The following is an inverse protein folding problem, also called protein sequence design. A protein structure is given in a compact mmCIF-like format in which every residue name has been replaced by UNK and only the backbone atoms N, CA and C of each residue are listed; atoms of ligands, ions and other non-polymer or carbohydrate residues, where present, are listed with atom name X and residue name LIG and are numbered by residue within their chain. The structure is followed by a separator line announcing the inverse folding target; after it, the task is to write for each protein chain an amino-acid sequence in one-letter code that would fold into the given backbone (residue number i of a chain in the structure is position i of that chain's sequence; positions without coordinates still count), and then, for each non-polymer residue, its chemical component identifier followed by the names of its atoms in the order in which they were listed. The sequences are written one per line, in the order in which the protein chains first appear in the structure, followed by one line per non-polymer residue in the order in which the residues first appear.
data_IF_577213908034
#
_entry.id   IF_577213908034
#
_cell.length_a   1.000
_cell.length_b   1.000
_cell.length_c   1.000
_cell.angle_alpha   90.00
_cell.angle_beta   90.00
_cell.angle_gamma   90.00
#
_symmetry.space_group_name_H-M   'P 1'
#
loop_
_entity.id
_entity.type
_entity.pdbx_description
1 polymer ?
#
# COMPACT_ATOMS: atom_id res chain seq x y z
N UNK A 1 -14.56 -14.79 -14.91
CA UNK A 1 -13.41 -14.49 -15.60
C UNK A 1 -11.65 -14.60 -14.85
N UNK A 2 -11.01 -15.44 -15.93
CA UNK A 2 -10.01 -15.92 -15.65
C UNK A 2 -9.04 -15.44 -15.46
N UNK A 3 -8.25 -14.42 -15.34
CA UNK A 3 -6.78 -13.71 -15.74
C UNK A 3 -5.92 -14.90 -15.97
N UNK A 4 -4.79 -14.92 -16.61
CA UNK A 4 -3.69 -15.05 -16.82
C UNK A 4 -3.08 -15.15 -15.50
N UNK A 5 -1.79 -16.21 -15.62
CA UNK A 5 -0.85 -16.27 -14.46
C UNK A 5 0.40 -15.02 -14.35
N UNK A 6 0.64 -14.24 -13.75
CA UNK A 6 1.23 -12.84 -13.46
C UNK A 6 0.47 -12.07 -14.34
N UNK A 7 -0.73 -11.87 -15.08
CA UNK A 7 -1.47 -10.95 -15.78
C UNK A 7 -1.79 -9.54 -15.20
N UNK A 8 -2.43 -9.96 -14.04
CA UNK A 8 -3.32 -8.51 -13.63
C UNK A 8 -3.16 -8.86 -11.73
N UNK A 9 -2.82 -7.61 -11.40
CA UNK A 9 -3.12 -7.44 -9.80
C UNK A 9 -4.11 -6.49 -9.73
N UNK A 10 -4.62 -6.54 -8.69
CA UNK A 10 -5.84 -5.49 -8.27
C UNK A 10 -5.66 -4.60 -6.81
N UNK A 11 -5.62 -3.69 -6.71
CA UNK A 11 -5.58 -2.53 -5.48
C UNK A 11 -6.34 -1.71 -5.37
N UNK A 12 -6.80 -2.15 -4.19
CA UNK A 12 -7.91 -0.72 -3.55
C UNK A 12 -7.55 -0.59 -1.63
N UNK A 13 -8.35 0.43 -1.23
CA UNK A 13 -8.48 1.10 -0.24
C UNK A 13 -9.76 0.72 0.76
N UNK A 14 -9.61 0.14 1.88
CA UNK A 14 -10.31 0.42 2.71
C UNK A 14 -10.69 1.19 4.17
N UNK A 15 -11.33 2.19 4.69
CA UNK A 15 -11.01 2.95 5.84
C UNK A 15 -11.80 1.81 6.84
N UNK A 16 -11.09 1.60 8.10
CA UNK A 16 -11.44 0.94 9.36
C UNK A 16 -11.56 1.96 10.87
N UNK A 17 -12.60 2.14 11.40
CA UNK A 17 -12.18 2.53 12.96
C UNK A 17 -11.73 1.16 13.74
N UNK A 18 -10.52 1.49 14.37
CA UNK A 18 -9.72 0.31 15.00
C UNK A 18 -9.38 1.41 16.39
N UNK A 19 -9.56 0.42 17.51
CA UNK A 19 -8.64 0.51 18.69
C UNK A 19 -7.26 0.52 18.34
N UNK A 20 -6.19 1.59 18.55
CA UNK A 20 -4.74 1.35 18.35
C UNK A 20 -4.12 2.02 19.82
N UNK A 21 -3.52 1.27 20.01
CA UNK A 21 -2.83 1.77 21.63
C UNK A 21 -3.72 2.31 22.55
N UNK A 22 -5.38 1.59 22.88
CA UNK A 22 -6.47 2.40 23.30
C UNK A 22 -7.16 3.51 22.68
N UNK A 23 -6.99 4.07 22.22
CA UNK A 23 -7.40 5.18 20.85
C UNK A 23 -7.91 4.95 19.77
N UNK A 24 -9.40 5.38 19.64
CA UNK A 24 -10.11 5.02 18.10
C UNK A 24 -9.49 5.84 17.15
N UNK A 25 -8.83 5.19 15.98
CA UNK A 25 -8.05 5.95 15.27
C UNK A 25 -9.07 5.49 13.86
N UNK A 26 -8.74 5.69 12.58
CA UNK A 26 -9.09 5.45 11.52
C UNK A 26 -7.69 5.04 10.41
N UNK A 27 -7.43 3.94 10.25
CA UNK A 27 -6.44 3.13 9.81
C UNK A 27 -7.26 2.64 8.00
N UNK A 28 -6.30 3.21 7.22
CA UNK A 28 -6.43 2.64 5.99
C UNK A 28 -6.22 1.52 5.48
N UNK A 29 -6.71 0.66 5.11
CA UNK A 29 -6.27 -0.85 4.57
C UNK A 29 -6.02 -1.02 3.50
N UNK A 30 -4.19 -0.82 2.48
CA UNK A 30 -4.24 -0.72 1.60
C UNK A 30 -4.49 -2.62 1.36
N UNK A 31 -4.91 -2.75 -0.03
CA UNK A 31 -5.03 -4.55 -0.72
C UNK A 31 -4.63 -4.29 -1.42
N UNK A 32 -3.49 -5.02 -2.10
CA UNK A 32 -2.99 -5.65 -2.96
C UNK A 32 -3.58 -7.26 -3.14
N UNK A 33 -4.12 -7.64 -4.45
CA UNK A 33 -4.31 -9.14 -4.69
C UNK A 33 -3.83 -9.60 -6.31
N UNK A 34 -3.23 -10.39 -6.26
CA UNK A 34 -2.40 -11.20 -7.20
C UNK A 34 -3.97 -11.90 -8.05
N UNK A 35 -4.36 -11.75 -8.98
CA UNK A 35 -5.82 -11.92 -9.23
C UNK A 35 -6.09 -13.44 -10.16
N UNK A 36 -4.54 -13.98 -10.30
CA UNK A 36 -4.58 -15.44 -10.70
C UNK A 36 -4.38 -16.56 -9.46
N UNK A 37 -3.80 -16.35 -9.00
CA UNK A 37 -3.50 -17.35 -7.13
C UNK A 37 -4.25 -16.62 -6.24
N UNK A 38 -4.60 -15.73 -6.26
CA UNK A 38 -5.49 -14.72 -4.84
C UNK A 38 -5.13 -14.53 -4.09
N UNK A 39 -3.04 -14.65 -4.13
CA UNK A 39 -2.79 -14.30 -2.70
C UNK A 39 -2.86 -13.27 -2.74
N UNK A 40 -2.85 -12.59 -1.51
CA UNK A 40 -3.11 -11.20 -0.74
C UNK A 40 -2.51 -10.36 -0.50
N UNK A 41 -1.69 -9.31 -0.05
CA UNK A 41 -0.89 -8.50 0.54
C UNK A 41 -2.16 -7.26 1.28
N UNK A 42 -2.09 -7.20 2.27
CA UNK A 42 -2.17 -5.62 3.21
C UNK A 42 -1.88 -5.14 4.18
N UNK A 43 -1.32 -4.24 3.99
CA UNK A 43 -1.22 -2.62 5.02
C UNK A 43 -1.58 -2.26 5.37
N UNK A 44 -1.57 -1.53 7.00
CA UNK A 44 -2.67 -0.71 7.74
C UNK A 44 -1.45 1.06 7.41
N UNK A 45 -2.29 1.84 7.20
CA UNK A 45 -1.94 3.49 7.10
C UNK A 45 -2.37 4.39 7.76
N UNK A 46 -2.10 5.52 8.05
CA UNK A 46 -2.27 6.78 8.38
C UNK A 46 -3.34 7.36 7.65
N UNK A 47 -2.94 7.13 6.84
CA UNK A 47 -3.97 7.97 5.16
C UNK A 47 -3.60 7.45 4.22
N UNK A 48 -4.28 7.64 3.05
CA UNK A 48 -4.22 7.12 1.56
C UNK A 48 -3.70 8.18 0.31
N UNK A 49 -3.31 9.08 0.75
CA UNK A 49 -2.61 9.60 -0.02
C UNK A 49 -1.20 9.43 -1.14
N UNK A 50 -0.89 10.22 -2.06
CA UNK A 50 -0.18 9.46 -3.38
C UNK A 50 0.85 8.81 -3.01
N UNK A 51 1.79 9.38 -2.17
CA UNK A 51 2.88 9.06 -1.58
C UNK A 51 2.70 7.60 -0.60
N UNK A 52 2.18 7.62 0.35
CA UNK A 52 1.25 6.38 1.05
C UNK A 52 1.33 5.38 0.06
N UNK A 53 0.71 5.70 -0.96
CA UNK A 53 -0.26 4.30 -2.04
C UNK A 53 0.74 4.17 -2.48
N UNK A 54 2.22 5.35 -3.23
CA UNK A 54 3.32 4.95 -3.92
C UNK A 54 3.97 3.73 -3.20
N UNK A 55 4.12 4.24 -2.17
CA UNK A 55 4.47 3.43 -0.59
C UNK A 55 4.39 1.95 -0.43
N UNK A 56 3.06 1.79 -0.54
CA UNK A 56 2.12 0.67 -0.17
C UNK A 56 2.53 -0.50 -1.30
N UNK A 57 2.50 0.13 -2.60
CA UNK A 57 2.77 -0.40 -3.61
C UNK A 57 4.18 -1.44 -3.46
N UNK A 58 5.29 -0.74 -3.17
CA UNK A 58 6.50 -0.76 -3.03
C UNK A 58 6.48 -2.14 -2.07
N UNK A 59 6.11 -2.23 -0.70
CA UNK A 59 6.20 -2.81 0.24
C UNK A 59 4.96 -4.22 -0.33
N UNK A 60 3.93 -4.39 -0.80
CA UNK A 60 2.78 -5.27 -1.68
C UNK A 60 4.16 -5.99 -2.85
N UNK A 61 4.86 -5.26 -3.46
CA UNK A 61 5.75 -6.10 -4.58
C UNK A 61 6.98 -6.66 -3.51
N UNK A 62 7.79 -6.10 -3.52
CA UNK A 62 8.50 -6.97 -2.16
C UNK A 62 7.68 -7.74 -1.39
N UNK A 63 6.55 -7.86 -0.72
CA UNK A 63 6.39 -8.97 0.09
C UNK A 63 5.83 -10.22 -1.43
N UNK A 64 5.20 -10.12 -2.44
CA UNK A 64 4.88 -10.89 -3.61
C UNK A 64 6.12 -11.52 -4.61
N UNK A 65 7.16 -10.59 -4.17
CA UNK A 65 8.67 -10.81 -4.94
C UNK A 65 8.28 -10.51 -6.07
N UNK A 66 7.81 -9.72 -6.82
CA UNK A 66 7.83 -9.40 -8.29
C UNK A 66 6.21 -8.33 -8.37
N UNK A 67 6.10 -8.16 -9.73
CA UNK A 67 4.73 -7.71 -10.03
C UNK A 67 4.01 -8.23 -11.03
N UNK A 68 2.64 -7.84 -11.51
CA UNK A 68 2.10 -8.69 -12.48
C UNK A 68 2.34 -7.19 -13.57
N UNK A 69 1.89 -7.53 -15.21
CA UNK A 69 2.08 -6.59 -15.82
C UNK A 69 0.80 -5.57 -16.21
N UNK A 70 0.50 -5.76 -15.04
CA UNK A 70 -1.08 -4.78 -15.08
C UNK A 70 -1.34 -4.55 -13.72
N UNK A 71 -1.81 -3.16 -12.98
CA UNK A 71 -2.13 -2.79 -12.17
C UNK A 71 -3.61 -2.49 -11.82
N UNK A 72 -4.88 -3.13 -11.59
CA UNK A 72 -6.08 -2.76 -11.85
C UNK A 72 -6.74 -1.94 -10.46
N UNK A 73 -7.05 -0.22 -10.41
CA UNK A 73 -7.55 0.09 -9.60
C UNK A 73 -9.19 0.48 -9.68
N UNK A 74 -10.42 0.53 -8.92
CA UNK A 74 -11.51 1.00 -9.03
C UNK A 74 -11.41 2.66 -8.79
N UNK A 75 -11.48 3.59 -10.05
CA UNK A 75 -11.66 4.82 -9.57
C UNK A 75 -10.70 5.67 -8.54
N UNK A 76 -9.56 5.21 -8.10
CA UNK A 76 -9.05 6.09 -7.12
C UNK A 76 -8.96 6.67 -7.49
N UNK A 77 -9.38 8.26 -6.87
CA UNK A 77 -8.89 9.40 -6.98
C UNK A 77 -7.01 10.25 -6.80
N UNK A 78 -6.54 9.21 -6.06
CA UNK A 78 -5.22 9.05 -5.84
C UNK A 78 -4.87 9.09 -7.34
N UNK A 79 -4.87 7.65 -7.77
CA UNK A 79 -3.82 7.24 -9.01
C UNK A 79 -5.15 7.89 -10.28
N UNK A 80 -6.41 8.54 -10.36
CA UNK A 80 -6.83 9.39 -11.50
C UNK A 80 -7.42 10.73 -11.03
N UNK A 81 -7.45 11.94 -11.95
CA UNK A 81 -7.42 13.00 -11.76
C UNK A 81 -8.81 13.14 -12.31
N UNK A 82 -9.83 12.49 -13.15
CA UNK A 82 -10.82 11.99 -13.95
C UNK A 82 -10.93 11.57 -15.18
N UNK A 83 -11.99 11.50 -15.63
CA UNK A 83 -11.71 10.89 -17.28
C UNK A 83 -12.27 12.12 -18.55
N UNK A 84 -11.61 12.22 -19.47
CA UNK A 84 -11.83 12.40 -20.68
C UNK A 84 -12.19 11.60 -21.60
N UNK A 85 -13.47 11.65 -22.46
CA UNK A 85 -13.67 10.77 -23.61
C UNK A 85 -14.15 9.64 -22.75
N UNK A 86 -14.07 9.25 -21.82
CA UNK A 86 -14.03 7.72 -21.27
C UNK A 86 -12.66 7.02 -20.67
N UNK A 87 -11.58 7.55 -21.12
CA UNK A 87 -10.25 7.90 -20.94
C UNK A 87 -10.05 7.84 -19.32
N UNK A 88 -9.01 7.20 -18.75
CA UNK A 88 -8.56 7.62 -17.07
C UNK A 88 -7.85 8.41 -17.39
N UNK A 89 -7.89 10.09 -16.91
CA UNK A 89 -6.74 10.70 -16.88
C UNK A 89 -6.04 10.68 -15.44
N UNK A 90 -4.47 10.26 -15.82
CA UNK A 90 -4.09 9.66 -14.41
C UNK A 90 -3.38 10.92 -13.76
N UNK A 91 -2.97 11.01 -12.42
CA UNK A 91 -1.90 11.74 -12.16
C UNK A 91 -0.43 11.50 -12.36
N UNK A 92 0.15 12.47 -13.05
CA UNK A 92 1.18 12.39 -13.40
C UNK A 92 2.85 11.73 -12.81
N UNK A 93 2.36 12.12 -11.47
CA UNK A 93 3.28 11.39 -10.21
C UNK A 93 3.55 10.22 -10.59
N UNK A 94 2.20 9.43 -10.55
CA UNK A 94 1.67 7.97 -10.73
C UNK A 94 2.16 7.48 -11.93
N UNK A 95 1.48 7.68 -12.76
CA UNK A 95 2.74 7.25 -14.06
C UNK A 95 3.98 7.45 -14.20
N UNK A 96 4.76 8.26 -13.82
CA UNK A 96 6.14 8.03 -13.53
C UNK A 96 6.47 6.70 -13.04
N UNK A 97 5.65 6.98 -11.69
CA UNK A 97 6.16 5.59 -10.75
C UNK A 97 5.81 4.29 -11.73
N UNK A 98 4.59 3.86 -12.10
CA UNK A 98 3.96 3.24 -13.15
C UNK A 98 4.98 2.21 -14.32
N UNK A 99 5.79 3.20 -15.03
CA UNK A 99 6.50 3.49 -15.86
C UNK A 99 7.95 2.90 -15.45
N UNK A 100 8.32 3.71 -14.57
CA UNK A 100 9.63 3.19 -13.28
C UNK A 100 9.47 1.52 -12.50
N UNK A 101 8.12 1.08 -12.45
CA UNK A 101 7.96 -0.15 -11.67
C UNK A 101 8.15 -1.22 -12.64
N UNK A 102 7.62 -0.89 -14.25
CA UNK A 102 6.92 -1.64 -14.85
C UNK A 102 6.07 -2.44 -15.25
N UNK A 103 4.72 -1.94 -14.67
CA UNK A 103 3.28 -2.39 -15.30
C UNK A 103 2.46 -1.40 -15.45
N UNK A 104 1.53 -1.39 -16.36
CA UNK A 104 0.64 -0.71 -16.96
C UNK A 104 -0.71 -0.36 -16.11
N UNK A 105 -1.15 0.79 -15.28
CA UNK A 105 -2.17 0.70 -14.83
C UNK A 105 -3.31 0.44 -15.32
N UNK A 106 -4.57 0.21 -15.00
CA UNK A 106 -5.80 0.31 -15.77
C UNK A 106 -6.84 0.58 -14.95
N UNK A 107 -7.52 1.36 -14.71
CA UNK A 107 -9.06 1.85 -14.55
C UNK A 107 -10.46 1.34 -14.58
N UNK A 108 -10.99 0.85 -13.87
CA UNK A 108 -12.29 0.24 -14.39
C UNK A 108 -13.37 1.11 -14.84
N UNK A 109 -14.12 1.02 -16.10
CA UNK A 109 -15.07 1.76 -16.46
C UNK A 109 -16.41 1.96 -15.16
N UNK A 110 -16.93 3.28 -15.36
CA UNK A 110 -18.06 3.32 -13.47
C UNK A 110 -19.40 2.58 -14.22
N UNK A 111 -19.53 1.87 -15.13
CA UNK A 111 -20.57 0.95 -15.26
C UNK A 111 -20.59 -0.84 -15.35
N UNK A 112 -19.59 -1.18 -14.52
CA UNK A 112 -19.42 -2.64 -14.70
C UNK A 112 -19.26 -2.99 -13.18
N UNK A 113 -20.37 -2.95 -12.02
CA UNK A 113 -19.93 -3.23 -11.09
C UNK A 113 -19.86 -4.95 -10.68
N UNK A 114 -20.15 -5.77 -12.35
CA UNK A 114 -20.14 -7.13 -12.05
C UNK A 114 -18.48 -7.68 -11.94
N UNK A 115 -17.39 -6.68 -12.19
CA UNK A 115 -16.47 -7.14 -11.78
C UNK A 115 -15.97 -6.25 -10.85
N UNK A 116 -16.35 -5.81 -9.58
CA UNK A 116 -16.21 -5.32 -8.30
C UNK A 116 -16.11 -6.28 -7.29
N UNK A 117 -16.97 -7.37 -7.29
CA UNK A 117 -17.22 -8.47 -6.61
C UNK A 117 -16.26 -9.05 -6.33
N UNK A 118 -15.04 -9.26 -7.05
CA UNK A 118 -13.39 -9.54 -6.73
C UNK A 118 -12.77 -8.90 -5.44
N UNK A 119 -13.22 -7.73 -5.46
CA UNK A 119 -13.01 -6.53 -4.36
C UNK A 119 -13.27 -6.53 -3.04
N UNK A 120 -14.55 -6.60 -3.38
CA UNK A 120 -15.77 -6.62 -1.69
C UNK A 120 -15.25 -7.58 -1.04
N UNK A 121 -14.92 -8.80 -1.36
CA UNK A 121 -14.93 -10.06 -0.44
C UNK A 121 -13.54 -9.87 -0.12
N UNK A 122 -12.19 -9.93 -0.56
CA UNK A 122 -11.47 -9.45 0.41
C UNK A 122 -11.60 -8.48 1.59
N UNK A 123 -12.17 -7.38 1.31
CA UNK A 123 -12.48 -6.41 2.91
C UNK A 123 -13.49 -6.93 3.48
N UNK A 124 -14.56 -7.80 3.36
CA UNK A 124 -15.28 -8.56 4.27
C UNK A 124 -14.56 -9.34 4.69
N UNK A 125 -13.82 -10.30 4.32
CA UNK A 125 -12.78 -11.04 4.84
C UNK A 125 -11.95 -10.51 5.91
N UNK A 126 -11.04 -9.64 5.15
CA UNK A 126 -10.36 -8.82 6.05
C UNK A 126 -11.12 -8.50 7.34
N UNK A 127 -11.99 -7.75 7.27
CA UNK A 127 -13.29 -7.67 8.50
C UNK A 127 -13.66 -8.35 9.83
N UNK A 128 -14.04 -9.86 8.83
CA UNK A 128 -14.47 -10.85 9.69
C UNK A 128 -13.62 -11.39 10.01
N UNK A 129 -12.37 -11.95 9.42
CA UNK A 129 -11.79 -13.09 10.12
C UNK A 129 -10.14 -12.67 10.25
N UNK A 130 -9.89 -11.46 9.95
CA UNK A 130 -8.86 -10.39 11.03
C UNK A 130 -8.67 -9.70 11.91
N UNK A 131 -9.99 -8.17 11.20
CA UNK A 131 -10.08 -7.39 12.52
C UNK A 131 -11.03 -8.09 13.62
N UNK A 132 -12.09 -8.81 13.32
CA UNK A 132 -12.56 -8.94 14.48
C UNK A 132 -12.36 -9.41 15.74
N UNK A 133 -12.24 -9.24 17.18
CA UNK A 133 -12.00 -9.81 18.14
C UNK A 133 -10.74 -9.24 18.17
N UNK A 134 -9.97 -8.77 17.94
CA UNK A 134 -8.69 -8.36 17.32
C UNK A 134 -8.64 -7.16 18.55
N UNK A 135 -6.96 -7.07 19.15
CA UNK A 135 -6.89 -5.51 19.46
C UNK A 135 -5.31 -5.57 19.28
N UNK A 136 -4.79 -4.05 19.33
CA UNK A 136 -3.79 -3.63 18.51
C UNK A 136 -3.34 -2.23 19.76
N UNK A 137 -1.71 -3.19 20.07
CA UNK A 137 -1.14 -2.03 21.35
C UNK A 137 -0.55 -0.78 20.36
N UNK A 138 -0.33 -1.04 19.36
CA UNK A 138 0.41 -0.35 18.38
C UNK A 138 -0.05 0.11 16.74
N UNK A 139 0.44 0.25 15.78
CA UNK A 139 0.54 0.42 14.44
C UNK A 139 1.44 -0.19 13.78
N UNK A 140 2.66 -0.79 14.86
CA UNK A 140 3.72 -1.90 14.42
C UNK A 140 3.40 -2.57 15.02
N UNK A 141 2.24 -3.13 15.83
CA UNK A 141 1.80 -4.54 16.06
C UNK A 141 0.38 -4.74 15.50
N UNK A 142 -0.45 -3.82 14.45
CA UNK A 142 -1.55 -3.68 13.92
C UNK A 142 -0.89 -4.50 12.58
N UNK A 143 0.28 -4.01 12.28
CA UNK A 143 0.59 -4.39 11.02
C UNK A 143 1.58 -5.41 10.98
N UNK A 144 1.88 -6.32 12.42
CA UNK A 144 2.68 -7.29 12.59
C UNK A 144 1.62 -8.96 12.58
N UNK A 145 0.68 -8.02 13.20
CA UNK A 145 -0.50 -9.58 13.03
C UNK A 145 -1.22 -9.39 11.92
N UNK A 146 -0.87 -8.63 10.88
CA UNK A 146 -1.69 -8.49 9.91
C UNK A 146 -0.50 -9.15 9.02
N UNK A 147 0.63 -9.32 9.03
CA UNK A 147 1.57 -10.02 8.53
C UNK A 147 2.03 -11.40 9.06
N UNK A 148 1.53 -11.86 10.12
CA UNK A 148 1.07 -12.97 10.76
C UNK A 148 -0.17 -13.96 9.69
N UNK A 149 -1.11 -12.79 10.06
CA UNK A 149 -2.93 -13.34 9.54
C UNK A 149 -2.10 -13.78 8.06
N UNK A 150 -1.75 -12.98 7.01
CA UNK A 150 -1.36 -13.34 5.89
C UNK A 150 -0.77 -14.37 5.71
N UNK A 151 0.75 -14.92 6.57
CA UNK A 151 1.42 -16.08 6.05
C UNK A 151 0.91 -17.57 6.92
N UNK A 152 -0.13 -17.48 7.83
CA UNK A 152 -0.61 -18.67 8.79
C UNK A 152 -2.26 -18.61 8.39
N UNK A 153 -2.67 -17.87 7.99
CA UNK A 153 -4.32 -18.24 7.36
C UNK A 153 -4.42 -17.58 5.68
N UNK A 154 -4.57 -16.62 5.39
CA UNK A 154 -5.18 -15.84 3.83
C UNK A 154 -4.45 -16.20 3.28
N UNK A 155 -3.45 -17.04 3.01
CA UNK A 155 -2.48 -17.21 1.95
C UNK A 155 -1.80 -18.56 2.22
N UNK A 156 -3.11 -19.19 2.86
CA UNK A 156 -2.54 -20.84 2.95
C UNK A 156 -3.55 -21.78 2.75
N UNK A 157 -4.72 -20.82 2.78
CA UNK A 157 -6.11 -21.19 2.89
C UNK A 157 -6.64 -21.66 1.33
N UNK A 158 -7.37 -22.71 1.35
CA UNK A 158 -8.17 -23.65 0.16
C UNK A 158 -9.22 -22.13 -0.56
N UNK A 159 -8.75 -21.23 -1.35
CA UNK A 159 -9.74 -20.30 -2.14
C UNK A 159 -11.38 -20.97 -2.59
N UNK A 160 -12.21 -20.53 -2.58
CA UNK A 160 -13.62 -21.29 -2.85
C UNK A 160 -13.74 -21.03 -4.29
N UNK A 161 -13.31 -19.92 -4.85
CA UNK A 161 -13.31 -19.74 -6.17
C UNK A 161 -12.24 -20.27 -7.08
N UNK A 162 -11.00 -20.39 -6.86
CA UNK A 162 -10.67 -20.97 -7.62
C UNK A 162 -9.93 -22.85 -7.01
N UNK A 163 -10.69 -23.01 -5.94
CA UNK A 163 -10.76 -24.22 -5.73
C UNK A 163 -9.31 -24.99 -5.40
N UNK A 164 -8.63 -23.98 -5.19
CA UNK A 164 -7.03 -24.58 -4.56
C UNK A 164 -6.38 -23.70 -3.75
N UNK A 165 -5.12 -24.38 -3.30
CA UNK A 165 -4.57 -23.77 -1.61
C UNK A 165 -3.75 -22.27 -2.66
N UNK A 166 -3.65 -21.05 -2.18
CA UNK A 166 -3.33 -19.98 -2.27
C UNK A 166 -2.08 -20.02 -2.47
N UNK A 167 -1.19 -20.53 -1.94
CA UNK A 167 -0.08 -20.57 -1.84
C UNK A 167 0.92 -21.85 -3.23
N UNK A 168 0.21 -22.56 -3.34
CA UNK A 168 0.20 -23.53 -4.59
C UNK A 168 0.16 -22.66 -5.47
N UNK A 169 -1.12 -22.00 -5.85
CA UNK A 169 -1.14 -21.14 -6.82
C UNK A 169 -0.10 -20.30 -6.68
N UNK A 170 0.09 -19.12 -6.05
CA UNK A 170 1.29 -18.89 -6.10
C UNK A 170 2.83 -19.29 -6.18
N UNK A 171 3.08 -20.52 -5.72
CA UNK A 171 4.35 -21.46 -6.39
C UNK A 171 4.22 -21.09 -7.54
N UNK A 172 3.46 -21.50 -8.64
CA UNK A 172 3.29 -21.86 -9.85
C UNK A 172 3.17 -20.36 -11.29
N UNK A 173 2.49 -19.07 -10.26
CA UNK A 173 3.05 -17.88 -10.81
C UNK A 173 4.10 -16.81 -10.77
N UNK A 174 4.38 -17.35 -9.17
CA UNK A 174 5.78 -16.21 -8.47
C UNK A 174 7.12 -16.78 -10.16
N UNK A 175 7.56 -17.40 -10.59
CA UNK A 175 8.33 -17.96 -11.54
C UNK A 175 7.87 -16.63 -12.81
N UNK A 176 6.78 -15.86 -12.88
CA UNK A 176 6.28 -15.57 -13.83
C UNK A 176 6.02 -14.20 -13.78
N UNK A 177 5.95 -13.56 -12.72
CA UNK A 177 5.94 -12.12 -12.28
C UNK A 177 7.11 -11.15 -12.68
N UNK A 178 7.04 -10.16 -12.93
CA UNK A 178 8.06 -9.19 -13.30
C UNK A 178 8.98 -8.58 -12.58
N UNK A 179 9.98 -8.72 -12.62
CA UNK A 179 10.93 -8.67 -11.31
C UNK A 179 10.96 -6.84 -11.62
N UNK A 180 11.61 -6.80 -10.10
CA UNK A 180 11.78 -5.28 -9.54
C UNK A 180 13.10 -4.79 -10.02
N UNK A 181 12.69 -3.45 -10.39
CA UNK A 181 13.86 -2.35 -10.52
C UNK A 181 14.45 -2.66 -9.61
N UNK A 182 15.88 -2.65 -9.74
CA UNK A 182 16.98 -2.61 -8.93
C UNK A 182 17.06 -1.25 -7.83
N UNK A 183 16.50 -0.08 -8.08
CA UNK A 183 16.31 0.97 -7.62
C UNK A 183 14.69 1.27 -7.27
N UNK A 184 14.67 1.25 -5.82
CA UNK A 184 13.27 1.60 -5.47
C UNK A 184 12.55 2.89 -6.27
N UNK A 185 11.57 3.35 -6.43
CA UNK A 185 10.97 4.82 -6.42
C UNK A 185 11.10 5.55 -5.59
N UNK A 186 11.27 6.89 -5.44
CA UNK A 186 11.29 8.02 -4.61
C UNK A 186 9.95 7.83 -4.29
N UNK A 187 9.54 8.00 -2.74
CA UNK A 187 8.25 8.26 -2.20
C UNK A 187 7.61 8.64 -1.28
N UNK A 188 9.30 9.17 -1.14
CA UNK A 188 9.78 10.53 0.12
C UNK A 188 9.24 11.76 -0.18
N UNK A 189 8.47 12.48 0.88
CA UNK A 189 8.66 14.10 0.49
C UNK A 189 9.83 14.80 1.10
N UNK A 190 10.23 15.25 0.58
CA UNK A 190 11.55 16.52 1.22
C UNK A 190 11.15 17.40 1.46
N UNK A 191 11.48 17.87 2.77
CA UNK A 191 11.33 19.51 2.78
C UNK A 191 12.10 20.32 4.23
N UNK A 192 12.08 21.65 4.01
CA UNK A 192 13.05 22.31 4.37
C UNK A 192 12.70 22.32 6.22
N UNK A 193 13.06 22.37 6.85
CA UNK A 193 12.35 22.64 8.39
C UNK A 193 14.04 23.46 9.30
N UNK A 194 13.38 24.55 9.90
CA UNK A 194 14.10 25.19 11.10
C UNK A 194 13.87 24.39 12.47
N UNK A 195 15.51 24.11 12.91
CA UNK A 195 15.31 23.15 14.31
C UNK A 195 14.99 24.08 15.37
N UNK A 196 14.13 24.10 16.54
CA UNK A 196 13.86 25.22 16.73
C UNK A 196 14.50 24.73 18.58
N UNK A 197 14.16 25.96 19.89
CA UNK A 197 15.53 26.03 20.69
C UNK A 197 15.10 24.68 21.36
N UNK A 198 13.89 24.23 21.45
CA UNK A 198 13.89 23.18 22.29
C UNK A 198 14.60 21.58 21.53
N UNK A 199 15.28 21.75 20.52
CA UNK A 199 15.64 20.61 20.04
C UNK A 199 15.05 19.98 19.55
N UNK A 200 13.86 20.07 18.56
CA UNK A 200 12.67 19.59 17.52
C UNK A 200 12.38 20.23 16.59
N UNK A 201 11.86 19.11 15.47
CA UNK A 201 11.80 19.48 14.37
C UNK A 201 10.28 19.14 14.35
N UNK A 202 9.39 20.07 13.75
CA UNK A 202 7.60 19.65 13.46
C UNK A 202 7.67 19.01 12.36
N UNK A 203 7.30 18.38 11.95
CA UNK A 203 6.73 17.97 10.71
C UNK A 203 5.07 17.36 10.63
N UNK A 204 4.30 17.83 10.14
CA UNK A 204 2.88 17.35 10.17
C UNK A 204 2.44 17.34 11.37
N UNK A 205 2.87 18.30 12.72
CA UNK A 205 2.20 18.21 13.76
C UNK A 205 2.69 18.01 14.81
N UNK A 206 3.82 17.12 14.42
CA UNK A 206 4.61 15.72 15.30
C UNK A 206 5.88 16.30 15.60
N UNK A 207 6.35 16.42 16.70
CA UNK A 207 7.82 17.36 17.09
C UNK A 207 8.92 15.87 17.03
N UNK A 208 9.87 16.08 16.48
CA UNK A 208 11.05 14.99 16.45
C UNK A 208 12.51 15.57 17.13
N UNK A 209 12.69 14.84 18.02
CA UNK A 209 14.02 15.21 18.22
C UNK A 209 15.42 15.23 17.32
N UNK A 210 16.33 15.95 17.65
CA UNK A 210 17.20 16.04 17.11
C UNK A 210 18.21 16.74 17.50
N UNK A 211 19.45 16.13 17.35
CA UNK A 211 21.14 16.72 18.03
C UNK A 211 20.93 18.26 18.35
N UNK A 212 21.31 18.64 19.80
CA UNK A 212 21.18 19.83 20.17
C UNK A 212 22.26 20.98 19.17
N UNK A 213 23.66 20.09 18.33
CA UNK A 213 23.95 21.18 17.59
C UNK A 213 23.54 21.64 16.09
N UNK A 214 22.23 21.06 16.02
CA UNK A 214 21.08 21.49 15.21
C UNK A 214 20.85 22.64 15.34
N UNK A 215 20.40 22.57 16.74
CA UNK A 215 19.33 23.79 17.14
C UNK A 215 19.90 25.78 16.08
N UNK A 216 18.89 25.76 15.84
CA UNK A 216 18.53 27.02 15.02
C UNK A 216 19.02 27.40 13.72
N UNK A 217 19.29 25.81 13.14
CA UNK A 217 20.03 25.62 11.97
C UNK A 217 18.61 24.90 10.82
N UNK A 218 18.91 24.98 9.70
CA UNK A 218 17.56 24.45 8.83
C UNK A 218 18.70 22.80 8.70
N UNK A 219 17.64 22.20 8.80
CA UNK A 219 17.75 20.65 8.51
C UNK A 219 17.01 20.03 7.31
N UNK A 220 17.02 19.24 6.32
CA UNK A 220 16.51 18.41 5.43
C UNK A 220 15.51 17.42 6.09
N UNK A 221 14.19 17.50 5.70
CA UNK A 221 13.45 16.21 6.55
C UNK A 221 12.85 15.69 5.51
N UNK A 222 13.38 13.89 5.26
CA UNK A 222 12.92 12.91 4.50
C UNK A 222 11.53 12.31 4.87
N UNK A 223 10.57 12.68 4.72
CA UNK A 223 9.33 12.37 4.89
C UNK A 223 8.63 11.21 4.10
N UNK A 224 8.78 9.95 4.92
CA UNK A 224 7.78 8.32 4.75
C UNK A 224 6.70 8.23 5.24
N UNK A 225 5.98 7.50 4.65
CA UNK A 225 4.54 7.03 5.07
C UNK A 225 4.89 6.56 7.01
N UNK A 226 6.06 6.17 6.81
CA UNK A 226 6.27 5.24 8.15
C UNK A 226 7.39 5.40 8.90
N UNK A 227 8.31 6.72 8.65
CA UNK A 227 9.52 7.08 9.22
C UNK A 227 10.02 8.26 8.71
N UNK A 228 10.20 9.30 9.52
CA UNK A 228 10.97 10.87 8.97
C UNK A 228 12.26 10.68 9.21
N UNK A 229 13.21 10.76 8.39
CA UNK A 229 14.79 11.17 8.20
C UNK A 229 15.55 12.43 8.41
N UNK A 230 15.93 13.41 9.28
CA UNK A 230 16.76 13.96 9.40
C UNK A 230 17.59 14.09 8.60
N UNK A 231 18.09 14.69 7.91
CA UNK A 231 18.73 15.10 7.15
C UNK A 231 20.36 16.27 7.58
N UNK A 232 21.00 15.88 8.11
CA UNK A 232 22.42 17.07 8.09
C UNK A 232 22.09 18.08 6.79
N UNK A 233 22.42 19.47 6.81
CA UNK A 233 22.37 20.24 5.58
C UNK A 233 23.74 20.13 5.71
N UNK A 234 24.81 19.55 5.07
CA UNK A 234 26.07 19.31 4.63
C UNK A 234 26.02 20.04 3.04
#
# INVERSE_FOLDING_TARGET
FETKKAQEMQIDWSPYRLKIGGIERVAHCFSMVLCWSRRLFIRFYRDERLPTLLFAHGEGFAYHQGLTARAVYDNMTQVTLGRLHGRPIWHEHFLAFAKHTGFTPYAHKVKHKERSGKVERPFWYIETDFLRARTFASWDDLNAQALVWLETVANVRCHETIKRFVHEAYAEEKPLLVALPPVAFGTDRCEVRKVAVDGTVCIDGSFYPVPARLVGQHVRARVYPTRVEVLDAA
#
